data_IF_575222329170
#
_entry.id   IF_575222329170
#
_cell.length_a   1.000
_cell.length_b   1.000
_cell.length_c   1.000
_cell.angle_alpha   90.00
_cell.angle_beta   90.00
_cell.angle_gamma   90.00
#
_symmetry.space_group_name_H-M   'P 1'
#
loop_
_entity.id
_entity.type
_entity.pdbx_description
1 polymer ?
#
# COMPACT_ATOMS: atom_id res chain seq x y z
N UNK A 1 29.68 -3.72 41.99
CA UNK A 1 30.92 -3.49 41.61
C UNK A 1 31.40 -1.89 40.96
N UNK A 2 31.50 -1.15 41.58
CA UNK A 2 32.02 0.17 41.21
C UNK A 2 32.84 0.81 40.75
N UNK A 3 33.04 1.05 39.27
CA UNK A 3 34.05 1.72 38.67
C UNK A 3 34.01 3.05 38.88
N UNK A 4 35.62 3.20 39.25
CA UNK A 4 35.75 4.91 39.46
C UNK A 4 36.79 4.80 38.35
N UNK A 5 36.71 6.21 37.48
CA UNK A 5 37.25 6.81 36.53
C UNK A 5 38.00 7.99 37.63
N UNK A 6 39.44 7.62 37.07
CA UNK A 6 40.17 9.04 37.81
C UNK A 6 41.12 9.52 36.92
N UNK A 7 40.95 10.76 36.78
CA UNK A 7 42.02 11.97 35.89
C UNK A 7 43.35 12.24 36.95
N UNK A 8 44.24 12.32 36.49
CA UNK A 8 45.36 12.71 37.30
C UNK A 8 45.41 14.44 37.21
N UNK A 9 44.55 14.85 36.53
CA UNK A 9 44.64 16.57 36.08
C UNK A 9 43.15 16.97 35.11
N UNK A 10 42.78 18.53 35.82
CA UNK A 10 41.70 19.08 35.33
C UNK A 10 41.26 19.01 33.43
N UNK A 11 42.37 19.38 33.30
CA UNK A 11 42.41 19.46 31.43
C UNK A 11 42.52 18.16 31.06
N UNK A 12 42.67 16.99 31.46
CA UNK A 12 42.09 15.80 31.01
C UNK A 12 40.98 15.17 31.07
N UNK A 13 40.16 16.02 31.36
CA UNK A 13 38.89 15.45 31.76
C UNK A 13 38.08 16.04 30.31
N UNK A 14 37.56 15.47 29.45
CA UNK A 14 36.60 15.63 28.66
C UNK A 14 35.54 16.83 29.29
N UNK A 15 35.30 17.83 27.97
CA UNK A 15 34.66 19.13 28.36
C UNK A 15 33.01 18.45 28.95
N UNK A 16 32.27 17.99 28.21
CA UNK A 16 30.94 17.27 28.83
C UNK A 16 31.27 16.86 30.25
N UNK A 17 32.14 16.41 30.84
CA UNK A 17 32.41 15.65 31.90
C UNK A 17 32.95 16.42 32.75
N UNK A 18 33.46 17.73 33.17
CA UNK A 18 34.01 18.09 33.96
C UNK A 18 33.04 18.31 35.01
N UNK A 19 31.73 18.64 34.73
CA UNK A 19 30.70 18.88 36.01
C UNK A 19 30.21 17.84 36.81
N UNK A 20 30.76 16.62 36.51
CA UNK A 20 30.49 15.24 37.30
C UNK A 20 31.87 14.83 38.33
N UNK A 21 32.57 15.44 37.72
CA UNK A 21 34.47 15.44 38.14
C UNK A 21 34.42 15.80 39.65
N UNK A 22 34.53 15.58 41.04
CA UNK A 22 34.89 16.05 42.25
C UNK A 22 36.35 15.95 42.89
N UNK A 23 37.27 16.90 43.09
CA UNK A 23 38.46 16.86 43.59
C UNK A 23 38.64 15.21 44.44
N UNK A 24 38.91 14.29 44.10
CA UNK A 24 39.40 13.08 45.14
C UNK A 24 40.29 13.79 46.59
N UNK A 25 40.22 13.42 48.31
CA UNK A 25 40.55 13.81 49.06
C UNK A 25 42.28 13.15 48.55
N UNK A 26 42.64 12.30 47.73
CA UNK A 26 43.70 11.33 47.41
C UNK A 26 44.85 11.99 46.40
N UNK A 27 43.71 12.99 46.02
CA UNK A 27 44.50 13.67 44.68
C UNK A 27 44.01 13.39 43.44
N UNK A 28 43.70 14.16 42.50
CA UNK A 28 43.25 13.61 40.84
C UNK A 28 41.61 13.90 40.92
N UNK A 29 40.69 13.38 40.18
CA UNK A 29 39.53 14.02 40.13
C UNK A 29 38.36 12.48 40.11
N UNK A 30 37.25 12.47 40.69
CA UNK A 30 36.97 11.34 40.84
C UNK A 30 35.13 11.71 40.22
N UNK A 31 35.02 10.41 39.46
CA UNK A 31 33.32 10.67 38.71
C UNK A 31 32.61 10.47 40.15
N UNK A 32 31.36 11.38 40.53
CA UNK A 32 30.30 10.42 41.09
C UNK A 32 29.75 9.32 40.29
N UNK A 33 29.49 7.97 40.64
CA UNK A 33 28.71 7.53 39.87
C UNK A 33 27.55 7.65 39.81
N UNK A 34 26.81 8.12 40.49
CA UNK A 34 25.36 8.31 40.66
C UNK A 34 24.87 9.90 39.85
N UNK A 35 26.21 10.89 39.51
CA UNK A 35 25.99 11.65 38.70
C UNK A 35 25.52 11.49 37.27
N UNK A 36 26.57 10.27 37.19
CA UNK A 36 26.83 9.72 35.80
C UNK A 36 25.55 8.84 35.66
N UNK A 37 24.87 7.97 36.48
CA UNK A 37 23.94 7.22 36.49
C UNK A 37 22.76 8.07 35.71
N UNK A 38 22.60 9.43 36.52
CA UNK A 38 21.62 10.77 35.88
C UNK A 38 21.71 11.43 35.10
N UNK A 39 22.99 11.26 34.66
CA UNK A 39 23.34 11.94 33.25
C UNK A 39 22.60 10.93 31.91
N UNK A 40 23.45 9.63 32.13
CA UNK A 40 23.55 8.99 31.10
C UNK A 40 22.16 8.45 31.08
N UNK A 41 20.61 8.57 32.10
CA UNK A 41 19.29 8.45 32.20
C UNK A 41 18.80 9.41 31.14
N UNK A 42 19.38 10.69 31.86
CA UNK A 42 18.78 11.98 31.06
C UNK A 42 19.25 11.75 29.25
N UNK A 43 20.47 11.64 29.38
CA UNK A 43 20.65 11.29 27.39
C UNK A 43 19.72 10.41 26.82
N UNK A 44 19.86 9.06 27.52
CA UNK A 44 18.56 8.22 27.25
C UNK A 44 17.46 8.42 26.79
N UNK A 45 16.76 9.12 27.75
CA UNK A 45 15.13 9.85 27.43
C UNK A 45 15.33 10.89 26.59
N UNK A 46 16.65 11.80 26.53
CA UNK A 46 16.77 12.78 24.98
C UNK A 46 16.76 12.58 24.04
N UNK A 47 17.40 11.48 23.78
CA UNK A 47 17.63 10.50 22.86
C UNK A 47 16.37 9.66 21.91
N UNK A 48 15.68 9.02 23.33
CA UNK A 48 14.29 8.65 23.37
C UNK A 48 13.45 9.54 22.33
N UNK A 49 12.76 10.38 23.10
CA UNK A 49 12.16 11.35 22.63
C UNK A 49 12.59 12.58 21.39
N UNK A 50 13.83 12.85 21.34
CA UNK A 50 14.25 12.97 19.99
C UNK A 50 13.55 11.95 18.77
N UNK A 51 13.94 10.50 19.12
CA UNK A 51 13.56 9.18 18.20
C UNK A 51 12.13 9.58 18.12
N UNK A 52 11.32 9.66 18.75
CA UNK A 52 10.04 9.64 18.65
C UNK A 52 9.47 10.38 17.96
N UNK A 53 9.71 12.10 17.97
CA UNK A 53 9.58 12.97 17.19
C UNK A 53 9.52 12.96 15.57
N UNK A 54 11.08 12.35 15.19
CA UNK A 54 11.82 12.26 13.92
C UNK A 54 10.58 10.78 13.70
N UNK A 55 9.93 9.45 14.33
CA UNK A 55 9.36 8.63 14.00
C UNK A 55 7.93 9.08 13.42
N UNK A 56 7.17 10.40 14.80
CA UNK A 56 6.12 11.22 14.03
C UNK A 56 6.31 12.29 12.80
N UNK A 57 7.44 12.56 12.80
CA UNK A 57 7.44 13.56 11.38
C UNK A 57 7.67 12.60 9.82
N UNK A 58 8.17 11.74 10.10
CA UNK A 58 8.37 10.34 9.34
C UNK A 58 7.03 9.77 8.64
N UNK A 59 6.28 9.31 9.91
CA UNK A 59 4.86 9.14 9.69
C UNK A 59 3.89 10.13 9.00
N UNK A 60 3.81 11.65 9.51
CA UNK A 60 3.05 12.34 8.84
C UNK A 60 3.71 13.11 7.70
N UNK A 61 4.68 13.07 7.21
CA UNK A 61 5.24 12.94 5.81
C UNK A 61 5.01 12.13 4.60
N UNK A 62 4.57 10.37 5.24
CA UNK A 62 4.52 9.45 4.71
C UNK A 62 2.81 9.83 4.19
N UNK A 63 2.31 10.21 5.34
CA UNK A 63 0.36 10.16 5.35
C UNK A 63 0.13 11.53 4.30
N UNK A 64 1.23 12.43 4.12
CA UNK A 64 1.27 13.81 3.34
C UNK A 64 1.06 13.09 1.93
N UNK A 65 2.31 12.71 1.64
CA UNK A 65 2.64 11.87 0.25
C UNK A 65 1.55 11.15 -0.29
N UNK A 66 1.05 9.86 0.44
CA UNK A 66 0.61 8.94 0.09
C UNK A 66 -1.10 9.93 -0.05
N UNK A 67 -1.39 10.92 1.02
CA UNK A 67 -3.01 11.85 0.50
C UNK A 67 -2.37 12.47 -0.58
N UNK A 68 -1.56 13.60 -1.16
CA UNK A 68 -1.27 13.87 -2.29
C UNK A 68 -1.63 12.87 -3.89
N UNK A 69 -1.05 11.78 -3.47
CA UNK A 69 -1.00 10.55 -4.32
C UNK A 69 -2.77 10.04 -4.62
N UNK A 70 -3.16 9.95 -3.63
CA UNK A 70 -5.07 9.53 -3.14
C UNK A 70 -5.76 10.39 -4.10
N UNK A 71 -5.09 11.51 -3.97
CA UNK A 71 -6.31 12.96 -4.53
C UNK A 71 -5.72 12.90 -5.95
N UNK A 72 -4.38 12.69 -6.80
CA UNK A 72 -4.24 12.34 -8.05
C UNK A 72 -4.74 11.16 -8.96
N UNK A 73 -4.84 9.82 -7.67
CA UNK A 73 -5.37 8.86 -8.43
C UNK A 73 -6.68 8.37 -8.51
N UNK A 74 -7.45 9.47 -8.08
CA UNK A 74 -9.00 9.66 -7.89
C UNK A 74 -9.18 8.50 -6.65
N UNK A 75 -8.61 8.16 -6.05
CA UNK A 75 -9.02 7.28 -4.31
C UNK A 75 -10.18 7.55 -3.82
N UNK A 76 -10.99 6.92 -3.08
CA UNK A 76 -12.30 7.45 -2.28
C UNK A 76 -11.69 7.96 -0.93
N UNK A 77 -12.36 9.25 -0.76
CA UNK A 77 -11.94 9.96 0.78
C UNK A 77 -11.82 9.05 1.63
N UNK A 78 -13.18 8.01 1.85
CA UNK A 78 -13.19 7.23 3.12
C UNK A 78 -12.12 6.24 2.79
N UNK A 79 -11.29 6.17 2.00
CA UNK A 79 -10.52 4.75 1.54
C UNK A 79 -9.10 5.33 2.16
N UNK A 80 -8.94 6.76 2.64
CA UNK A 80 -7.83 7.01 2.66
C UNK A 80 -6.69 6.69 3.86
N UNK A 81 -7.38 6.61 4.58
CA UNK A 81 -6.51 6.00 6.17
C UNK A 81 -6.40 4.78 5.68
N UNK A 82 -7.04 3.89 5.33
CA UNK A 82 -6.61 2.14 5.11
C UNK A 82 -5.25 2.33 4.00
N UNK A 83 -5.51 2.93 2.88
CA UNK A 83 -4.41 3.24 1.88
C UNK A 83 -2.81 3.69 2.56
N UNK A 84 -3.30 4.61 3.38
CA UNK A 84 -1.99 5.27 4.22
C UNK A 84 -1.80 3.89 5.18
N UNK A 85 -2.06 2.93 5.55
CA UNK A 85 -1.93 2.00 6.74
C UNK A 85 -1.45 1.16 5.04
N UNK A 86 -1.63 0.85 4.54
CA UNK A 86 -1.26 0.02 3.49
C UNK A 86 -0.04 0.32 3.27
N UNK A 87 0.09 1.80 2.54
CA UNK A 87 1.67 2.25 2.17
C UNK A 87 2.60 1.98 3.44
N UNK A 88 2.86 2.10 4.84
CA UNK A 88 3.59 1.40 5.69
C UNK A 88 4.26 0.48 5.59
N UNK A 89 3.49 -0.77 4.96
CA UNK A 89 3.57 -2.05 4.64
C UNK A 89 4.68 -1.93 3.54
N UNK A 90 4.56 -1.24 2.51
CA UNK A 90 5.39 -0.81 1.22
C UNK A 90 6.45 -0.11 1.21
N UNK A 91 6.50 1.30 2.05
CA UNK A 91 7.30 2.56 1.80
C UNK A 91 7.45 2.49 3.35
N UNK A 92 8.57 3.64 3.50
CA UNK A 92 9.35 4.16 4.28
C UNK A 92 10.11 5.54 4.21
N UNK A 93 10.21 6.63 5.10
CA UNK A 93 10.85 7.58 4.50
C UNK A 93 12.34 7.65 5.60
N UNK A 94 13.20 7.99 4.15
CA UNK A 94 14.62 8.03 4.55
C UNK A 94 15.36 9.37 5.52
N UNK A 95 16.08 9.38 5.47
CA UNK A 95 16.87 10.08 6.27
C UNK A 95 17.21 11.13 5.77
N UNK A 96 16.30 11.79 4.43
CA UNK A 96 16.84 12.65 3.69
C UNK A 96 15.39 13.08 2.99
N UNK A 97 14.37 12.75 4.19
CA UNK A 97 12.75 12.89 3.39
C UNK A 97 12.56 12.55 2.54
N UNK A 98 13.19 11.22 2.09
CA UNK A 98 12.51 10.92 0.62
C UNK A 98 11.88 9.98 1.15
N UNK A 99 10.49 9.49 0.23
CA UNK A 99 10.11 8.24 0.10
C UNK A 99 10.84 6.71 -0.33
N UNK A 100 11.00 5.71 -0.01
CA UNK A 100 11.16 4.98 -0.31
C UNK A 100 10.86 3.86 -0.29
N UNK A 101 10.64 2.75 -1.62
CA UNK A 101 10.06 1.22 -0.98
C UNK A 101 10.68 0.87 -0.36
N UNK A 102 10.18 -0.40 0.54
CA UNK A 102 10.73 -1.26 1.63
C UNK A 102 11.59 -2.41 0.87
N UNK A 103 10.72 -3.02 -0.25
CA UNK A 103 11.36 -4.10 -0.88
C UNK A 103 12.18 -3.53 -2.56
N UNK A 104 13.29 -3.66 -2.47
CA UNK A 104 13.99 -3.51 -4.22
C UNK A 104 12.92 -3.85 -5.13
N UNK A 105 12.29 -4.81 -5.13
CA UNK A 105 11.45 -5.32 -6.35
C UNK A 105 10.14 -4.72 -6.07
N UNK A 106 10.05 -3.85 -5.06
CA UNK A 106 8.68 -3.21 -5.30
C UNK A 106 8.73 -2.00 -5.96
N UNK A 107 7.32 -1.95 -6.08
CA UNK A 107 7.48 -0.45 -7.21
C UNK A 107 7.89 0.75 -6.25
N UNK A 108 8.88 1.66 -7.50
CA UNK A 108 9.35 2.45 -7.44
C UNK A 108 8.79 3.77 -6.59
N UNK A 109 7.49 3.87 -6.97
CA UNK A 109 7.04 5.14 -7.03
C UNK A 109 5.63 5.13 -6.08
N UNK A 110 4.99 5.97 -5.12
CA UNK A 110 3.63 5.52 -4.99
C UNK A 110 2.53 5.50 -5.75
N UNK A 111 2.97 6.34 -7.02
CA UNK A 111 1.81 6.29 -8.23
C UNK A 111 2.05 4.82 -8.69
N UNK A 112 2.86 4.50 -9.27
CA UNK A 112 3.21 3.24 -9.82
C UNK A 112 2.14 2.28 -8.69
N UNK A 113 2.78 2.42 -7.35
CA UNK A 113 1.99 0.82 -6.52
C UNK A 113 0.67 0.89 -6.32
N UNK A 114 0.41 2.64 -6.41
CA UNK A 114 -1.35 2.44 -6.46
C UNK A 114 -2.27 2.36 -7.72
N UNK A 115 -1.29 2.49 -8.99
CA UNK A 115 -1.73 2.23 -10.11
C UNK A 115 -1.87 0.46 -10.12
N UNK A 116 -0.33 -0.39 -9.59
CA UNK A 116 -0.80 -2.12 -9.40
C UNK A 116 -2.16 -1.87 -8.99
N UNK A 117 -2.37 -1.64 -7.44
CA UNK A 117 -3.16 -1.99 -6.57
C UNK A 117 -4.80 -1.53 -7.34
N UNK A 118 -5.19 -0.83 -8.21
CA UNK A 118 -6.09 -0.63 -8.90
C UNK A 118 -6.15 -1.54 -10.06
N UNK A 119 -5.21 -1.94 -10.57
CA UNK A 119 -5.12 -3.55 -11.36
C UNK A 119 -5.41 -4.33 -10.91
N UNK A 120 -5.35 -4.86 -9.54
CA UNK A 120 -5.34 -5.53 -8.70
C UNK A 120 -6.65 -5.52 -8.27
N UNK A 121 -7.68 -4.74 -8.21
CA UNK A 121 -8.84 -3.97 -8.12
C UNK A 121 -9.21 -3.88 -6.69
N UNK A 122 -8.30 -3.40 -6.04
CA UNK A 122 -8.36 -3.04 -4.47
C UNK A 122 -9.42 -2.31 -4.64
N UNK A 123 -10.36 -2.21 -3.08
CA UNK A 123 -11.43 -1.60 -3.04
C UNK A 123 -11.65 -0.11 -2.97
N UNK A 124 -10.64 0.59 -3.26
CA UNK A 124 -10.14 1.57 -3.09
C UNK A 124 -10.96 2.81 -3.61
N UNK A 125 -10.75 2.51 -4.85
CA UNK A 125 -11.69 3.12 -6.28
C UNK A 125 -13.37 2.70 -6.04
N UNK A 126 -13.68 3.67 -6.84
CA UNK A 126 -15.41 3.25 -7.29
C UNK A 126 -15.54 2.50 -8.01
N UNK A 127 -16.00 1.57 -8.16
CA UNK A 127 -16.25 0.59 -9.10
C UNK A 127 -17.39 0.96 -9.86
N UNK A 128 -17.28 1.38 -11.58
CA UNK A 128 -18.02 2.05 -12.25
C UNK A 128 -19.39 1.29 -12.54
N UNK A 129 -20.51 1.69 -11.38
CA UNK A 129 -21.65 1.21 -11.11
C UNK A 129 -22.08 1.20 -12.40
N UNK A 130 -22.12 0.40 -13.24
CA UNK A 130 -22.78 0.71 -14.79
C UNK A 130 -21.62 0.00 -15.92
N UNK A 131 -20.83 -1.25 -15.01
CA UNK A 131 -20.30 -2.34 -16.19
C UNK A 131 -21.10 -3.08 -15.60
N UNK A 132 -22.61 -3.03 -15.59
CA UNK A 132 -23.74 -4.22 -16.21
C UNK A 132 -23.20 -4.68 -17.45
N UNK A 133 -22.87 -6.31 -17.24
CA UNK A 133 -22.74 -6.91 -18.49
C UNK A 133 -23.83 -5.86 -19.72
N UNK A 134 -23.26 -5.78 -20.61
CA UNK A 134 -24.01 -5.33 -22.00
C UNK A 134 -25.13 -6.69 -21.89
N UNK A 135 -26.19 -5.92 -22.05
CA UNK A 135 -27.53 -7.04 -22.32
C UNK A 135 -26.85 -7.83 -23.60
N UNK A 136 -26.39 -9.34 -23.81
CA UNK A 136 -26.27 -10.29 -24.67
C UNK A 136 -27.42 -9.66 -25.55
N UNK A 137 -27.49 -8.69 -26.95
CA UNK A 137 -28.36 -8.32 -27.74
C UNK A 137 -28.19 -10.16 -28.52
N UNK A 138 -29.19 -10.64 -28.31
CA UNK A 138 -28.97 -12.35 -28.91
C UNK A 138 -28.80 -11.40 -30.52
N UNK A 139 -27.71 -11.88 -31.26
CA UNK A 139 -27.43 -12.00 -32.66
C UNK A 139 -28.55 -12.53 -32.59
N UNK A 140 -29.24 -12.19 -34.14
CA UNK A 140 -29.98 -12.76 -34.96
C UNK A 140 -29.56 -14.10 -35.18
N UNK A 141 -30.07 -14.74 -34.22
CA UNK A 141 -29.69 -16.24 -34.84
C UNK A 141 -29.87 -16.46 -36.44
N UNK A 142 -29.06 -17.77 -36.99
CA UNK A 142 -29.33 -17.49 -38.42
C UNK A 142 -30.99 -17.91 -38.70
N UNK A 143 -30.95 -17.11 -39.98
CA UNK A 143 -32.90 -17.26 -40.36
C UNK A 143 -33.09 -18.93 -40.23
N UNK A 144 -34.50 -18.79 -39.90
CA UNK A 144 -35.40 -19.73 -39.89
C UNK A 144 -35.34 -20.44 -41.22
N UNK A 145 -35.32 -21.88 -41.58
CA UNK A 145 -35.14 -22.24 -42.95
C UNK A 145 -36.81 -22.49 -43.57
N UNK A 146 -37.80 -22.61 -42.50
CA UNK A 146 -39.26 -23.08 -42.88
C UNK A 146 -40.09 -21.41 -42.66
N UNK A 147 -39.22 -20.71 -42.26
CA UNK A 147 -40.27 -19.23 -42.05
C UNK A 147 -40.25 -18.59 -43.65
N UNK A 148 -41.28 -18.04 -43.50
CA UNK A 148 -42.00 -17.75 -45.36
C UNK A 148 -41.17 -16.70 -45.64
N UNK A 149 -40.23 -15.76 -44.87
CA UNK A 149 -39.49 -15.24 -45.41
C UNK A 149 -37.94 -15.04 -45.79
N UNK A 150 -37.81 -16.21 -45.05
CA UNK A 150 -36.48 -17.23 -45.48
C UNK A 150 -36.30 -18.31 -45.74
N UNK A 151 -37.35 -18.72 -46.21
CA UNK A 151 -37.36 -20.42 -47.05
C UNK A 151 -36.18 -21.12 -48.06
N UNK A 152 -35.86 -21.94 -47.38
CA UNK A 152 -34.62 -22.47 -48.35
C UNK A 152 -34.75 -24.51 -47.94
N UNK A 153 -35.01 -24.65 -49.31
CA UNK A 153 -35.04 -26.08 -49.34
C UNK A 153 -34.30 -26.83 -49.17
N UNK A 154 -32.94 -26.52 -49.40
CA UNK A 154 -31.39 -27.11 -49.42
C UNK A 154 -31.17 -27.69 -47.79
N UNK A 155 -31.69 -26.49 -47.12
CA UNK A 155 -30.93 -26.40 -45.47
C UNK A 155 -32.20 -27.40 -44.98
N UNK A 156 -33.61 -27.22 -45.09
CA UNK A 156 -34.18 -28.08 -45.05
C UNK A 156 -34.21 -29.56 -44.63
N UNK A 157 -33.63 -30.25 -46.08
CA UNK A 157 -33.37 -31.22 -46.60
C UNK A 157 -32.23 -31.56 -45.49
N UNK A 158 -31.58 -30.77 -45.46
CA UNK A 158 -30.03 -30.93 -44.69
C UNK A 158 -30.52 -31.34 -43.00
N UNK A 159 -31.44 -30.46 -42.30
CA UNK A 159 -31.94 -30.59 -41.09
C UNK A 159 -32.95 -31.61 -40.74
N UNK A 160 -33.70 -32.17 -41.30
CA UNK A 160 -34.19 -33.26 -41.43
C UNK A 160 -33.52 -34.81 -41.61
N UNK A 161 -32.25 -34.83 -42.14
CA UNK A 161 -31.13 -35.44 -42.41
C UNK A 161 -30.64 -35.45 -41.06
N UNK A 162 -30.12 -34.60 -40.98
CA UNK A 162 -28.82 -34.27 -39.72
C UNK A 162 -29.49 -34.09 -38.14
N UNK A 163 -30.80 -33.48 -38.41
CA UNK A 163 -31.12 -33.28 -36.81
C UNK A 163 -32.88 -33.08 -36.63
N UNK A 164 -33.88 -34.00 -37.16
CA UNK A 164 -34.80 -34.10 -37.41
C UNK A 164 -35.97 -33.73 -36.28
N UNK A 165 -35.19 -33.74 -34.85
CA UNK A 165 -35.87 -33.01 -33.68
C UNK A 165 -36.01 -31.39 -33.72
N UNK A 166 -34.78 -31.01 -34.72
CA UNK A 166 -34.23 -29.38 -34.37
C UNK A 166 -35.70 -28.72 -35.69
N UNK A 167 -35.20 -29.49 -36.54
CA UNK A 167 -36.05 -29.55 -37.69
C UNK A 167 -37.58 -29.03 -37.77
N UNK A 168 -38.01 -30.63 -36.44
CA UNK A 168 -39.55 -29.91 -36.01
C UNK A 168 -40.29 -28.90 -35.16
N UNK A 169 -38.95 -28.17 -34.09
CA UNK A 169 -38.98 -27.26 -33.61
C UNK A 169 -39.28 -25.84 -34.35
N UNK A 170 -38.15 -25.58 -35.29
CA UNK A 170 -38.26 -24.83 -36.66
C UNK A 170 -39.52 -24.97 -36.96
N UNK A 171 -39.98 -25.85 -37.88
CA UNK A 171 -41.37 -25.63 -38.63
C UNK A 171 -42.20 -25.22 -37.55
N UNK A 172 -42.33 -25.97 -36.49
CA UNK A 172 -43.97 -25.08 -35.42
C UNK A 172 -43.55 -23.59 -34.97
N UNK A 173 -41.78 -23.08 -34.72
CA UNK A 173 -42.06 -21.71 -35.07
C UNK A 173 -42.77 -21.07 -36.10
N UNK A 174 -42.16 -21.54 -37.42
CA UNK A 174 -42.74 -21.09 -38.50
C UNK A 174 -44.08 -20.87 -38.92
N UNK A 175 -44.93 -21.91 -37.98
CA UNK A 175 -46.05 -22.08 -38.11
C UNK A 175 -46.82 -20.93 -37.06
N UNK A 176 -46.13 -20.41 -36.28
CA UNK A 176 -46.56 -19.56 -34.99
C UNK A 176 -46.65 -18.05 -35.32
N UNK A 177 -45.33 -18.07 -36.45
CA UNK A 177 -45.24 -16.69 -37.21
C UNK A 177 -45.81 -16.08 -38.12
#
# INVERSE_FOLDING_TARGET
MTVRLRYDTEDAIPESLRSHYAPDPAGGFVLQAEDLADTLARHASETSAWAARVQEAADARLSADVHEACSRLGVRDACRADVVRAAREAFRVDDTLTLVPLSADGPATLDAWLTTRRAESAPWWDVPTGAGVPPSRPEPGPPNPFARETLNLTEQGRLLRAQPELARRLRDQARQA
#
